data_IF_059189501823
#
_entry.id   IF_059189501823
#
_cell.length_a   1.000
_cell.length_b   1.000
_cell.length_c   1.000
_cell.angle_alpha   90.00
_cell.angle_beta   90.00
_cell.angle_gamma   90.00
#
_symmetry.space_group_name_H-M   'P 1'
#
loop_
_entity.id
_entity.type
_entity.pdbx_description
1 polymer ?
#
# COMPACT_ATOMS: atom_id res chain seq x y z
N UNK A 1 3.24 -22.31 12.35
CA UNK A 1 3.64 -20.49 12.24
C UNK A 1 2.86 -19.89 12.08
N UNK A 2 1.40 -20.34 11.81
CA UNK A 2 0.34 -18.80 11.72
C UNK A 2 -0.14 -18.67 13.75
N UNK A 3 0.44 -19.33 14.25
CA UNK A 3 -0.47 -19.03 16.10
C UNK A 3 0.78 -18.43 16.88
N UNK A 4 1.81 -18.59 15.90
CA UNK A 4 3.18 -17.91 16.97
C UNK A 4 3.38 -16.65 16.08
N UNK A 5 3.29 -16.34 14.85
CA UNK A 5 2.96 -14.92 14.44
C UNK A 5 2.10 -14.03 15.26
N UNK A 6 1.01 -15.11 15.18
CA UNK A 6 -0.43 -14.19 16.03
C UNK A 6 -0.06 -13.36 17.20
N UNK A 7 0.58 -14.83 18.26
CA UNK A 7 1.16 -14.25 19.46
C UNK A 7 2.06 -13.02 19.07
N UNK A 8 2.89 -13.32 18.69
CA UNK A 8 4.21 -12.27 18.60
C UNK A 8 3.89 -10.86 18.41
N UNK A 9 1.99 -10.49 17.25
CA UNK A 9 1.58 -9.29 16.85
C UNK A 9 0.65 -9.24 18.27
N UNK A 10 0.37 -9.85 18.89
CA UNK A 10 -0.58 -9.61 19.96
C UNK A 10 0.39 -8.94 21.12
N UNK A 11 1.69 -9.27 21.49
CA UNK A 11 2.52 -9.15 22.25
C UNK A 11 3.17 -7.97 21.93
N UNK A 12 3.81 -7.67 20.42
CA UNK A 12 3.87 -6.28 19.88
C UNK A 12 2.76 -5.08 20.45
N UNK A 13 1.64 -5.27 19.74
CA UNK A 13 0.33 -5.04 20.24
C UNK A 13 0.41 -4.15 21.90
N UNK A 14 0.80 -5.06 22.83
CA UNK A 14 0.61 -4.59 24.36
C UNK A 14 1.42 -3.80 24.57
N UNK A 15 2.78 -3.97 24.16
CA UNK A 15 3.93 -3.22 24.45
C UNK A 15 3.44 -2.01 23.95
N UNK A 16 2.93 -1.66 22.97
CA UNK A 16 2.55 -0.47 22.25
C UNK A 16 1.66 0.68 23.10
N UNK A 17 0.29 -0.43 23.71
CA UNK A 17 -0.27 -0.17 24.55
C UNK A 17 0.28 0.34 25.54
N UNK A 18 1.31 -0.55 26.33
CA UNK A 18 2.07 -0.01 27.52
C UNK A 18 2.78 1.52 27.44
N UNK A 19 3.16 1.55 26.40
CA UNK A 19 4.27 2.78 26.03
C UNK A 19 2.72 3.73 26.06
N UNK A 20 1.96 3.57 25.46
CA UNK A 20 0.65 4.95 25.34
C UNK A 20 0.22 4.96 27.19
N UNK A 21 0.14 3.99 27.58
CA UNK A 21 -0.36 3.83 29.26
C UNK A 21 1.06 5.23 30.19
N UNK A 22 2.21 4.98 29.53
CA UNK A 22 3.16 5.48 30.07
C UNK A 22 3.40 6.78 29.50
N UNK A 23 2.06 7.45 28.36
CA UNK A 23 2.22 8.63 28.15
C UNK A 23 3.72 8.46 26.92
N UNK A 24 4.62 7.53 26.28
CA UNK A 24 5.55 7.85 25.62
C UNK A 24 4.89 7.98 24.20
N UNK A 25 5.60 9.60 23.55
CA UNK A 25 5.23 9.80 22.41
C UNK A 25 5.37 9.32 21.35
N UNK A 26 4.42 9.02 20.76
CA UNK A 26 4.59 8.08 19.61
C UNK A 26 5.31 9.12 18.40
N UNK A 27 6.25 8.52 17.19
CA UNK A 27 6.26 9.16 16.47
C UNK A 27 5.83 8.19 14.74
N UNK A 28 6.19 9.06 14.28
CA UNK A 28 5.69 8.74 13.00
C UNK A 28 5.57 7.57 12.71
N UNK A 29 6.57 6.80 12.36
CA UNK A 29 7.09 5.61 12.60
C UNK A 29 6.25 4.59 13.44
N UNK A 30 6.29 4.75 14.56
CA UNK A 30 5.53 4.19 15.85
C UNK A 30 3.96 3.91 15.52
N UNK A 31 3.53 5.02 14.61
CA UNK A 31 2.12 4.57 14.34
C UNK A 31 1.95 4.20 12.98
N UNK A 32 2.59 4.14 12.02
CA UNK A 32 2.90 3.25 11.49
C UNK A 32 3.08 1.91 11.56
N UNK A 33 3.87 1.44 12.57
CA UNK A 33 4.04 0.07 12.86
C UNK A 33 2.62 -0.32 14.03
N UNK A 34 1.96 0.67 14.78
CA UNK A 34 1.27 0.31 15.21
C UNK A 34 -0.08 0.05 14.37
N UNK A 35 -0.59 0.76 13.63
CA UNK A 35 -1.62 0.34 12.15
C UNK A 35 -1.52 -0.91 11.89
N UNK A 36 -0.29 -1.30 11.33
CA UNK A 36 0.29 -1.95 10.89
C UNK A 36 0.20 -3.48 11.81
N UNK A 37 0.48 -3.30 12.68
CA UNK A 37 -0.12 -4.81 13.93
C UNK A 37 -1.36 -4.74 13.93
N UNK A 38 -2.12 -3.81 13.84
CA UNK A 38 -3.89 -3.78 14.10
C UNK A 38 -4.13 -4.64 12.95
N UNK A 39 -3.67 -3.96 11.45
CA UNK A 39 -3.83 -4.53 10.20
C UNK A 39 -3.77 -6.18 10.03
N UNK A 40 -2.85 -6.51 10.41
CA UNK A 40 -2.04 -8.16 10.70
C UNK A 40 -3.57 -8.63 11.83
N UNK A 41 -3.48 -8.01 12.46
CA UNK A 41 -4.45 -8.81 13.61
C UNK A 41 -5.88 -9.40 13.36
N UNK A 42 -5.84 -7.86 12.22
CA UNK A 42 -7.72 -7.75 11.80
C UNK A 42 -8.70 -8.60 12.79
N UNK A 43 -8.74 -8.06 14.00
CA UNK A 43 -9.97 -8.53 14.82
C UNK A 43 -10.85 -6.63 15.19
N UNK A 44 -11.62 -6.67 15.74
CA UNK A 44 -12.71 -5.83 15.96
C UNK A 44 -11.91 -4.92 17.18
N UNK A 45 -11.49 -5.60 18.18
CA UNK A 45 -10.29 -4.91 19.01
C UNK A 45 -9.49 -4.50 18.21
N UNK A 46 -8.28 -4.90 17.37
CA UNK A 46 -7.80 -4.16 16.42
C UNK A 46 -8.00 -2.82 15.81
N UNK A 47 -9.27 -3.09 15.40
CA UNK A 47 -9.89 -1.82 14.60
C UNK A 47 -10.02 -0.78 15.40
N UNK A 48 -10.78 -1.40 16.88
CA UNK A 48 -10.94 0.32 18.20
C UNK A 48 -9.75 0.91 18.71
N UNK A 49 -8.48 -0.36 18.67
CA UNK A 49 -7.60 0.51 19.26
C UNK A 49 -6.54 1.01 17.81
N UNK A 50 -6.82 0.83 16.53
CA UNK A 50 -6.61 1.42 15.37
C UNK A 50 -6.78 2.72 15.55
N UNK A 51 -8.81 2.58 15.43
CA UNK A 51 -9.55 4.29 15.72
C UNK A 51 -9.32 5.17 16.68
N UNK A 52 -9.03 4.68 17.91
CA UNK A 52 -8.79 4.93 18.68
C UNK A 52 -7.62 6.36 18.94
N UNK A 53 -6.14 5.41 18.32
CA UNK A 53 -4.85 5.94 18.76
C UNK A 53 -4.60 7.01 17.66
N UNK A 54 -5.87 6.79 16.45
CA UNK A 54 -5.85 7.82 15.39
C UNK A 54 -6.55 8.94 15.33
N UNK A 55 -7.42 8.57 16.61
CA UNK A 55 -8.64 10.05 16.86
C UNK A 55 -7.17 11.02 17.96
N UNK A 56 -6.67 10.55 18.92
CA UNK A 56 -5.89 10.81 19.89
C UNK A 56 -4.80 11.76 18.82
N UNK A 57 -4.16 11.07 17.90
CA UNK A 57 -3.11 11.38 16.88
C UNK A 57 -3.77 12.64 16.45
N UNK A 58 -5.14 13.10 16.23
CA UNK A 58 -5.97 14.00 15.58
C UNK A 58 -6.00 15.10 16.18
N UNK A 59 -6.55 14.92 17.78
CA UNK A 59 -6.17 15.85 18.76
C UNK A 59 -5.02 16.34 19.04
N UNK A 60 -4.33 15.26 18.97
CA UNK A 60 -2.65 16.17 19.31
C UNK A 60 -2.49 17.14 18.20
N UNK A 61 -3.14 17.10 17.57
CA UNK A 61 -2.04 17.65 16.01
C UNK A 61 -0.99 17.07 14.90
N UNK A 62 -1.17 15.62 15.83
CA UNK A 62 0.11 15.33 15.54
C UNK A 62 -0.32 14.22 13.77
N UNK A 63 0.44 14.21 12.50
CA UNK A 63 0.66 14.39 11.67
C UNK A 63 0.36 12.79 10.76
N UNK A 64 0.01 12.02 10.88
CA UNK A 64 0.23 10.12 10.47
C UNK A 64 0.45 10.34 9.39
N UNK A 65 1.27 9.26 9.21
CA UNK A 65 2.29 9.05 7.48
C UNK A 65 1.36 8.38 6.63
N UNK A 66 0.92 9.09 5.66
CA UNK A 66 0.22 8.06 4.71
C UNK A 66 0.36 6.71 4.69
N UNK A 67 1.14 5.92 5.10
CA UNK A 67 1.46 4.37 4.70
C UNK A 67 0.47 3.83 6.01
N UNK A 68 0.43 4.90 7.40
CA UNK A 68 -0.45 4.47 8.54
C UNK A 68 -1.89 4.62 8.30
N UNK A 69 -1.91 5.60 7.42
CA UNK A 69 -3.60 6.36 7.10
C UNK A 69 -4.19 5.30 6.01
N UNK A 70 -3.40 4.10 5.22
CA UNK A 70 -3.54 3.19 4.03
C UNK A 70 -3.65 2.05 4.91
N UNK A 71 -2.79 1.53 6.08
CA UNK A 71 -3.25 0.37 7.05
C UNK A 71 -4.67 0.57 7.76
N UNK A 72 -5.00 1.97 8.13
CA UNK A 72 -6.42 1.85 8.96
C UNK A 72 -7.32 1.77 8.06
N UNK A 73 -7.20 2.74 6.56
CA UNK A 73 -8.41 2.06 5.56
C UNK A 73 -8.10 0.94 5.76
N UNK A 74 -7.14 -0.01 5.22
CA UNK A 74 -7.44 -1.15 4.90
C UNK A 74 -7.95 -2.32 5.74
N UNK A 75 -7.72 -1.89 6.98
CA UNK A 75 -7.97 -2.11 8.11
C UNK A 75 -9.96 -2.25 8.26
N UNK A 76 -10.42 -0.83 8.28
CA UNK A 76 -12.07 -0.84 8.55
C UNK A 76 -12.36 -1.64 6.89
N UNK A 77 -11.79 -1.78 5.65
CA UNK A 77 -12.60 -2.31 4.73
C UNK A 77 -12.87 -4.10 5.05
N UNK A 78 -11.27 -4.54 5.55
CA UNK A 78 -10.94 -5.84 6.00
C UNK A 78 -12.55 -6.43 7.30
N UNK A 79 -12.95 -5.20 7.91
CA UNK A 79 -13.79 -5.43 8.97
C UNK A 79 -15.02 -4.73 8.57
N UNK A 80 -15.23 -4.70 7.25
CA UNK A 80 -16.56 -4.51 6.27
C UNK A 80 -16.97 -2.74 6.98
N UNK A 81 -16.17 -2.17 7.84
CA UNK A 81 -16.70 -0.87 7.91
C UNK A 81 -16.47 0.62 6.91
N UNK A 82 -17.26 0.37 5.85
CA UNK A 82 -17.39 1.02 4.74
C UNK A 82 -17.38 2.55 4.93
N UNK A 83 -18.25 3.31 6.06
CA UNK A 83 -18.31 4.39 6.17
C UNK A 83 -17.03 5.39 6.97
N UNK A 84 -16.03 4.05 7.84
CA UNK A 84 -15.22 4.32 8.82
C UNK A 84 -13.73 4.80 7.72
N UNK A 85 -14.36 3.63 6.65
CA UNK A 85 -12.84 3.33 5.88
C UNK A 85 -12.42 4.82 4.86
N UNK A 86 -13.99 5.23 4.37
CA UNK A 86 -14.16 6.49 3.84
C UNK A 86 -13.88 7.40 4.08
N UNK A 87 -13.96 7.70 5.55
CA UNK A 87 -13.72 9.01 6.96
C UNK A 87 -12.14 9.14 6.62
N UNK A 88 -11.60 7.44 6.72
CA UNK A 88 -10.19 7.71 7.11
C UNK A 88 -9.25 8.17 5.70
N UNK A 89 -10.09 7.57 4.39
CA UNK A 89 -9.29 7.37 2.89
C UNK A 89 -9.23 9.29 2.78
N UNK A 90 -10.84 9.89 3.06
CA UNK A 90 -10.50 11.24 3.16
C UNK A 90 -9.78 12.30 3.60
N UNK A 91 -8.91 11.79 4.85
CA UNK A 91 -7.94 12.55 4.82
C UNK A 91 -6.68 12.28 5.14
N UNK A 92 -5.98 11.41 3.72
CA UNK A 92 -5.21 11.10 3.14
C UNK A 92 -4.56 12.40 2.43
N UNK A 93 -3.54 12.94 2.77
CA UNK A 93 -3.01 13.63 2.03
C UNK A 93 -2.43 13.09 0.62
N UNK A 94 -2.35 13.74 -0.36
CA UNK A 94 -2.08 13.40 -1.66
C UNK A 94 -2.05 11.95 -1.79
N UNK A 95 -3.18 11.69 -2.72
CA UNK A 95 -3.77 10.39 -2.72
C UNK A 95 -3.08 9.85 -4.34
N UNK A 96 -2.16 10.69 -4.99
CA UNK A 96 -1.46 10.30 -6.25
C UNK A 96 -0.69 9.45 -6.03
N UNK A 97 -0.87 7.96 -5.54
CA UNK A 97 -0.36 6.61 -5.55
C UNK A 97 -0.98 5.47 -5.26
N UNK A 98 -0.34 4.44 -5.98
CA UNK A 98 -0.86 3.29 -6.67
C UNK A 98 -1.50 2.62 -5.55
N UNK A 99 -0.80 2.71 -4.18
CA UNK A 99 -1.55 2.37 -2.84
C UNK A 99 -3.03 2.86 -2.53
N UNK A 100 -2.94 3.96 -2.82
CA UNK A 100 -4.35 5.04 -2.88
C UNK A 100 -5.67 4.53 -3.69
N UNK A 101 -4.83 4.27 -4.95
CA UNK A 101 -5.82 4.09 -6.03
C UNK A 101 -6.02 2.49 -5.89
N UNK A 102 -5.74 1.44 -5.44
CA UNK A 102 -6.33 0.40 -5.29
C UNK A 102 -7.20 0.36 -4.39
N UNK A 103 -6.51 1.27 -2.89
CA UNK A 103 -7.67 1.33 -1.76
C UNK A 103 -9.12 2.13 -2.11
N UNK A 104 -8.98 3.23 -2.87
CA UNK A 104 -10.09 3.69 -3.91
C UNK A 104 -11.09 2.86 -4.64
N UNK A 105 -10.49 1.53 -5.18
CA UNK A 105 -11.32 1.02 -5.94
C UNK A 105 -12.22 0.10 -4.75
N UNK A 106 -11.18 -0.72 -4.09
CA UNK A 106 -12.34 -1.29 -3.16
C UNK A 106 -13.34 -0.34 -2.19
N UNK A 107 -13.24 0.82 -1.87
CA UNK A 107 -13.82 1.36 -1.02
C UNK A 107 -15.28 1.31 -2.06
N UNK A 108 -14.90 1.79 -3.60
CA UNK A 108 -15.97 2.06 -4.37
C UNK A 108 -16.87 0.47 -4.20
N UNK A 109 -16.24 -0.77 -4.10
CA UNK A 109 -17.02 -2.03 -4.66
C UNK A 109 -18.01 -2.26 -3.08
N UNK A 110 -17.20 -1.67 -2.06
CA UNK A 110 -17.58 -1.95 -0.56
C UNK A 110 -18.96 -1.07 -0.93
N UNK A 111 -18.97 -0.06 -0.96
CA UNK A 111 -20.24 1.07 -1.49
C UNK A 111 -21.01 0.96 -2.39
N UNK A 112 -20.85 -0.10 -3.19
CA UNK A 112 -21.89 -0.70 -3.96
C UNK A 112 -21.65 0.72 -5.30
N UNK A 113 -20.68 1.50 -5.48
CA UNK A 113 -20.70 2.51 -6.13
C UNK A 113 -20.17 2.17 -7.62
N UNK A 114 -20.78 1.75 -7.95
CA UNK A 114 -20.57 0.88 -9.67
C UNK A 114 -20.35 1.46 -10.19
N UNK A 115 -20.72 2.26 -10.66
CA UNK A 115 -20.67 3.67 -11.79
C UNK A 115 -19.42 4.47 -11.80
N UNK A 116 -19.03 5.16 -10.57
CA UNK A 116 -18.38 6.06 -10.36
C UNK A 116 -16.93 5.40 -10.32
N UNK A 117 -17.01 3.51 -9.98
CA UNK A 117 -15.84 3.21 -10.14
C UNK A 117 -15.05 2.79 -11.44
N UNK A 118 -16.06 2.46 -12.29
CA UNK A 118 -16.12 2.40 -13.88
C UNK A 118 -15.68 3.84 -14.54
N UNK A 119 -16.11 4.66 -13.89
CA UNK A 119 -15.35 6.23 -14.18
C UNK A 119 -14.13 6.59 -14.22
N UNK A 120 -13.88 5.85 -12.56
CA UNK A 120 -12.77 6.16 -12.12
C UNK A 120 -11.59 5.32 -13.32
N UNK A 121 -11.53 3.94 -13.68
CA UNK A 121 -10.90 3.21 -14.17
C UNK A 121 -10.92 3.62 -15.77
N UNK A 122 -12.30 4.35 -16.22
CA UNK A 122 -11.62 4.71 -17.48
C UNK A 122 -11.20 6.01 -17.64
N UNK A 123 -11.00 6.72 -16.93
CA UNK A 123 -10.68 8.02 -16.57
C UNK A 123 -8.82 7.55 -16.27
N UNK A 124 -8.40 6.35 -15.15
CA UNK A 124 -7.15 5.98 -15.11
C UNK A 124 -6.48 5.17 -16.87
N UNK A 125 -7.11 4.47 -17.57
CA UNK A 125 -7.08 3.90 -18.96
C UNK A 125 -6.70 4.98 -20.14
N UNK A 126 -7.84 5.70 -19.71
CA UNK A 126 -7.65 6.86 -21.10
C UNK A 126 -6.87 8.25 -20.83
N UNK A 127 -6.44 8.61 -19.89
CA UNK A 127 -5.53 9.42 -19.10
C UNK A 127 -4.31 9.65 -19.82
N UNK A 128 -4.01 10.24 -20.62
CA UNK A 128 -3.09 10.95 -21.58
C UNK A 128 -1.87 11.23 -20.64
N UNK A 129 -1.35 10.98 -19.46
CA UNK A 129 -0.18 11.06 -18.99
C UNK A 129 0.79 11.15 -20.19
N UNK A 130 1.18 12.30 -20.04
CA UNK A 130 3.06 12.35 -20.57
C UNK A 130 4.02 11.05 -20.34
N UNK A 131 4.78 10.92 -21.21
CA UNK A 131 5.63 9.57 -21.22
C UNK A 131 6.20 9.91 -19.55
N UNK A 132 6.16 11.01 -18.67
CA UNK A 132 7.37 11.25 -17.55
C UNK A 132 6.01 11.57 -16.71
N UNK A 133 5.08 11.12 -16.76
CA UNK A 133 3.89 11.25 -15.41
C UNK A 133 3.57 9.69 -14.99
N UNK A 134 3.69 9.07 -14.08
CA UNK A 134 3.52 7.50 -13.39
C UNK A 134 2.43 7.20 -13.56
N UNK A 135 1.99 6.29 -14.54
CA UNK A 135 0.65 5.93 -14.54
C UNK A 135 -0.24 5.15 -13.60
N UNK A 136 -1.06 5.56 -12.85
CA UNK A 136 -1.98 4.23 -11.76
C UNK A 136 -1.64 3.28 -12.31
N UNK A 137 -1.50 2.33 -11.29
CA UNK A 137 -1.05 0.81 -11.31
C UNK A 137 -2.43 0.47 -10.39
N UNK A 138 -2.78 -0.80 -10.71
CA UNK A 138 -3.61 -1.43 -10.32
C UNK A 138 -3.80 -3.24 -9.79
N UNK A 139 -4.07 -3.64 -9.09
CA UNK A 139 -3.49 -4.79 -8.68
C UNK A 139 -4.41 -5.63 -9.11
N UNK A 140 -4.03 -6.92 -9.51
CA UNK A 140 -5.36 -7.76 -10.23
C UNK A 140 -5.97 -8.27 -9.34
N UNK A 141 -6.21 -8.57 -7.95
CA UNK A 141 -6.08 -8.77 -6.97
C UNK A 141 -7.84 -7.86 -6.54
N UNK A 142 -7.42 -6.45 -7.00
CA UNK A 142 -8.75 -5.63 -6.72
C UNK A 142 -9.63 -5.34 -8.08
N UNK A 143 -9.16 -5.53 -9.20
CA UNK A 143 -10.10 -5.81 -10.37
C UNK A 143 -10.62 -6.74 -10.88
N UNK A 144 -9.98 -7.91 -10.18
CA UNK A 144 -11.18 -9.34 -10.20
C UNK A 144 -12.17 -8.95 -9.41
N UNK A 145 -12.00 -8.26 -7.69
CA UNK A 145 -13.42 -8.40 -6.82
C UNK A 145 -13.90 -7.42 -7.56
N UNK A 146 -13.50 -6.02 -8.33
CA UNK A 146 -14.40 -5.50 -9.12
C UNK A 146 -15.12 -6.29 -10.31
N UNK A 147 -14.29 -7.16 -10.84
CA UNK A 147 -15.13 -7.85 -11.85
C UNK A 147 -16.34 -8.21 -11.29
N UNK A 148 -16.07 -9.27 -10.59
CA UNK A 148 -16.89 -10.10 -9.40
C UNK A 148 -18.20 -9.45 -9.13
N UNK A 149 -18.00 -8.07 -8.90
CA UNK A 149 -18.91 -7.34 -8.36
C UNK A 149 -20.19 -6.84 -9.39
N UNK A 150 -19.69 -6.34 -11.11
CA UNK A 150 -19.97 -6.18 -12.21
C UNK A 150 -20.83 -7.37 -13.01
N UNK A 151 -20.29 -8.70 -12.43
CA UNK A 151 -20.57 -10.07 -13.07
C UNK A 151 -22.02 -10.29 -13.70
N UNK A 152 -23.08 -9.76 -12.99
CA UNK A 152 -24.67 -9.84 -13.28
C UNK A 152 -25.07 -8.79 -13.55
N UNK A 153 -24.59 -7.51 -14.12
CA UNK A 153 -24.56 -6.39 -14.88
C UNK A 153 -24.41 -5.91 -16.15
N UNK A 154 -25.01 -6.79 -17.39
CA UNK A 154 -24.26 -7.48 -18.79
C UNK A 154 -23.65 -5.50 -18.97
N UNK A 155 -24.15 -4.85 -19.00
CA UNK A 155 -23.87 -3.26 -19.56
C UNK A 155 -22.31 -2.82 -19.17
N UNK A 156 -22.68 -2.77 -17.15
CA UNK A 156 -20.97 -2.23 -16.65
C UNK A 156 -20.17 -3.43 -16.62
N UNK A 157 -20.59 -4.56 -17.15
CA UNK A 157 -19.63 -6.21 -17.25
C UNK A 157 -18.91 -5.77 -18.41
N UNK A 158 -19.19 -5.18 -19.56
CA UNK A 158 -18.74 -4.97 -21.10
C UNK A 158 -17.84 -3.86 -21.09
N UNK A 159 -18.31 -2.93 -20.18
CA UNK A 159 -17.13 -1.43 -20.27
C UNK A 159 -16.45 -1.94 -19.18
N UNK A 160 -16.39 -2.32 -18.35
CA UNK A 160 -15.43 -2.85 -17.10
C UNK A 160 -14.40 -4.18 -18.02
N UNK A 161 -14.77 -5.30 -18.69
CA UNK A 161 -13.61 -5.57 -19.51
C UNK A 161 -13.29 -4.71 -20.84
N UNK A 162 -13.59 -3.62 -21.62
CA UNK A 162 -12.96 -2.86 -22.32
C UNK A 162 -12.18 -2.28 -21.47
N UNK A 163 -11.94 -1.93 -20.32
CA UNK A 163 -11.44 -0.84 -19.69
C UNK A 163 -10.31 -1.48 -19.13
N UNK A 164 -10.79 -2.85 -18.51
CA UNK A 164 -9.50 -3.96 -18.23
C UNK A 164 -8.45 -4.33 -19.74
N UNK A 165 -8.87 -4.72 -20.34
CA UNK A 165 -7.62 -4.79 -21.64
C UNK A 165 -6.61 -3.64 -21.86
N UNK A 166 -7.64 -2.36 -21.83
CA UNK A 166 -6.52 -0.76 -22.08
C UNK A 166 -5.79 -0.78 -20.79
N UNK A 167 -6.23 -1.15 -19.72
CA UNK A 167 -5.31 -1.11 -18.37
C UNK A 167 -4.05 -1.98 -18.87
N UNK A 168 -4.65 -3.11 -18.93
CA UNK A 168 -3.09 -4.18 -19.41
C UNK A 168 -2.59 -4.02 -20.70
N UNK A 169 -3.02 -3.41 -21.94
CA UNK A 169 -2.17 -3.05 -22.73
C UNK A 169 -1.54 -2.04 -22.37
N UNK A 170 -1.92 -1.24 -21.67
CA UNK A 170 -0.71 -0.14 -21.04
C UNK A 170 -0.09 -0.33 -20.02
N UNK A 171 -0.27 -1.74 -19.63
CA UNK A 171 1.12 -1.74 -18.62
C UNK A 171 0.69 -1.55 -16.83
N UNK A 172 -0.60 -1.41 -17.03
CA UNK A 172 -1.24 -0.42 -15.80
C UNK A 172 -1.47 -1.89 -14.28
N UNK A 173 -1.80 -3.11 -15.01
CA UNK A 173 -2.22 -4.08 -14.08
C UNK A 173 -0.92 -4.58 -14.03
N UNK A 174 -0.93 -5.16 -11.68
CA UNK A 174 0.10 -5.38 -11.26
C UNK A 174 -0.12 -6.68 -10.92
N UNK A 175 0.53 -7.30 -10.42
CA UNK A 175 0.54 -9.27 -10.00
C UNK A 175 0.87 -8.41 -8.31
N UNK A 176 1.12 -7.54 -7.73
CA UNK A 176 1.39 -7.22 -6.78
C UNK A 176 -0.07 -7.35 -5.77
N UNK A 177 -0.50 -7.88 -4.49
CA UNK A 177 -1.75 -7.99 -3.79
C UNK A 177 -1.56 -6.82 -3.32
N UNK A 178 -2.48 -6.21 -2.84
CA UNK A 178 -2.92 -5.49 -1.72
C UNK A 178 -1.97 -5.12 -0.42
N UNK A 179 -1.84 -6.44 0.10
CA UNK A 179 -1.14 -6.96 0.88
C UNK A 179 0.18 -6.52 1.18
N UNK A 180 0.96 -7.11 -0.15
CA UNK A 180 2.41 -7.00 -1.10
C UNK A 180 2.58 -5.15 -0.52
N UNK A 181 1.58 -4.67 -1.53
CA UNK A 181 1.74 -3.18 -1.24
C UNK A 181 1.86 -2.39 -0.09
N UNK A 182 1.12 -3.03 0.80
CA UNK A 182 0.99 -1.83 1.93
C UNK A 182 2.12 -2.54 2.72
N UNK A 183 2.49 -3.44 2.78
CA UNK A 183 3.85 -3.91 3.57
C UNK A 183 4.74 -3.82 2.91
N UNK A 184 5.24 -3.88 1.56
CA UNK A 184 6.56 -3.36 1.20
C UNK A 184 6.61 -2.03 1.48
N UNK A 185 7.86 -2.01 2.19
CA UNK A 185 9.24 -1.52 2.61
C UNK A 185 9.78 -1.00 1.54
N UNK A 186 9.88 0.30 0.99
CA UNK A 186 10.27 1.09 -0.04
C UNK A 186 11.81 0.25 0.01
N UNK A 187 12.00 -0.95 -0.56
CA UNK A 187 13.55 -0.73 -0.17
C UNK A 187 14.00 0.41 -0.85
N UNK A 188 15.59 0.21 -0.32
CA UNK A 188 16.51 1.42 -0.51
C UNK A 188 16.80 1.25 -2.50
N UNK A 189 16.33 2.19 -3.31
CA UNK A 189 16.49 2.08 -4.60
C UNK A 189 17.34 0.67 -4.97
N UNK A 190 17.85 -0.17 -5.25
CA UNK A 190 18.93 -0.39 -5.38
C UNK A 190 19.27 0.39 -6.30
N UNK A 191 20.48 0.47 -5.85
CA UNK A 191 20.60 1.83 -6.45
C UNK A 191 21.72 1.46 -7.87
N UNK A 192 21.62 1.90 -9.08
CA UNK A 192 22.80 1.97 -10.14
C UNK A 192 23.83 1.52 -10.01
N UNK A 193 24.04 0.95 -8.56
CA UNK A 193 25.23 -0.07 -8.27
C UNK A 193 25.64 -1.31 -8.94
N UNK A 194 24.42 -1.72 -9.58
CA UNK A 194 24.63 -2.42 -10.22
C UNK A 194 25.58 -2.32 -11.97
N UNK A 195 25.32 -1.31 -12.05
CA UNK A 195 26.00 -0.91 -13.19
C UNK A 195 27.15 -0.40 -13.03
N UNK A 196 27.94 -0.34 -12.37
CA UNK A 196 29.26 0.37 -11.16
C UNK A 196 30.17 -0.92 -11.20
N UNK A 197 29.72 -2.26 -10.91
CA UNK A 197 30.10 -3.16 -10.87
C UNK A 197 31.01 -4.14 -11.60
N UNK A 198 30.96 -3.11 -13.19
CA UNK A 198 31.75 -3.47 -14.16
C UNK A 198 32.91 -3.14 -14.93
N UNK A 199 33.62 -1.88 -13.79
CA UNK A 199 34.71 -1.44 -13.87
C UNK A 199 35.86 -2.15 -12.88
N UNK A 200 36.24 -2.93 -13.04
CA UNK A 200 37.66 -3.22 -12.23
C UNK A 200 38.77 -3.60 -13.12
N UNK A 201 38.89 -2.92 -14.22
CA UNK A 201 40.34 -3.10 -15.09
C UNK A 201 40.73 -1.66 -15.23
N UNK A 202 41.57 -1.15 -14.98
CA UNK A 202 42.67 -0.07 -15.22
C UNK A 202 42.78 0.01 -16.67
N UNK A 203 42.16 1.06 -17.45
CA UNK A 203 42.25 1.42 -18.88
C UNK A 203 43.81 1.57 -18.95
N UNK A 204 44.45 1.86 -18.28
CA UNK A 204 46.43 2.37 -18.57
C UNK A 204 46.76 1.28 -18.33
N UNK A 205 46.75 0.37 -17.50
CA UNK A 205 47.47 -1.03 -17.41
C UNK A 205 46.67 -2.01 -17.55
N UNK A 206 45.18 -2.17 -17.82
CA UNK A 206 44.76 -3.52 -18.30
C UNK A 206 44.49 -4.72 -17.65
N UNK A 207 45.00 -4.63 -16.08
CA UNK A 207 44.73 -5.12 -15.48
C UNK A 207 43.77 -5.19 -14.18
N UNK A 208 43.41 -6.30 -13.15
CA UNK A 208 42.61 -6.35 -12.71
C UNK A 208 42.98 -5.77 -11.09
N UNK A 209 42.26 -4.71 -10.22
CA UNK A 209 42.78 -4.09 -8.99
C UNK A 209 42.84 -4.85 -7.95
N UNK A 210 42.90 -6.50 -8.02
CA UNK A 210 42.85 -7.07 -6.68
C UNK A 210 43.58 -8.70 -6.58
N UNK A 211 45.31 -8.07 -6.44
CA UNK A 211 46.76 -8.39 -6.52
C UNK A 211 47.39 -8.01 -6.00
N UNK A 212 47.53 -7.27 -4.63
CA UNK A 212 48.74 -6.59 -3.84
C UNK A 212 48.42 -6.78 -2.80
N UNK A 213 47.88 -7.36 -2.02
CA UNK A 213 47.62 -7.61 -0.26
C UNK A 213 48.30 -8.44 0.17
N UNK A 214 49.17 -9.62 -0.41
CA UNK A 214 50.10 -10.62 0.29
C UNK A 214 51.02 -10.50 -0.75
N UNK A 215 52.45 -10.07 0.14
CA UNK A 215 53.36 -9.87 -0.63
C UNK A 215 54.42 -10.16 0.70
N UNK A 216 54.85 -10.91 1.14
CA UNK A 216 55.87 -10.95 2.51
C UNK A 216 57.38 -9.63 2.10
#
# INVERSE_FOLDING_TARGET
IWNWLKMSFTGALEVLIEMKNQDVKFSKDTYALAFAICYRLNSPESLKICTTLREEALIKGEVLSRRASCFAVALALNQNQVAKAISFFSQIMKQENVLCANLNILIHIQANMLKTLIEILKDAAEGNLSKFVRRQEFSEEVLAKAREKVKDMPALLARFDEIYRKLHINGQVTTYTLDTLLCHTPGDRKSHMMLLNKRTVSHRTFQPLNQSLWAE
#
